data_IF_042611022022
#
_entry.id   IF_042611022022
#
_cell.length_a   1.000
_cell.length_b   1.000
_cell.length_c   1.000
_cell.angle_alpha   90.00
_cell.angle_beta   90.00
_cell.angle_gamma   90.00
#
_symmetry.space_group_name_H-M   'P 1'
#
loop_
_entity.id
_entity.type
_entity.pdbx_description
1 polymer ?
#
# COMPACT_ATOMS: atom_id res chain seq x y z
N UNK A 1 -2.40 51.60 -38.83
CA UNK A 1 -1.47 50.97 -37.98
C UNK A 1 -2.34 50.31 -36.79
N UNK A 2 -2.16 48.74 -36.72
CA UNK A 2 -3.20 47.95 -35.68
C UNK A 2 -1.85 47.58 -34.82
N UNK A 3 -2.57 47.41 -33.65
CA UNK A 3 -1.53 46.99 -32.39
C UNK A 3 -1.60 46.01 -32.55
N UNK A 4 -0.25 45.00 -32.94
CA UNK A 4 -0.35 43.45 -32.27
C UNK A 4 -0.73 43.03 -30.65
N UNK A 5 -1.82 42.66 -30.09
CA UNK A 5 -2.00 42.30 -28.60
C UNK A 5 -0.83 41.22 -28.41
N UNK A 6 0.22 40.96 -28.14
CA UNK A 6 1.25 40.19 -27.44
C UNK A 6 0.33 39.34 -26.17
N UNK A 7 0.36 37.74 -26.79
CA UNK A 7 0.16 36.85 -25.38
C UNK A 7 1.33 36.76 -23.97
N UNK A 8 1.23 36.97 -22.93
CA UNK A 8 2.04 36.39 -21.89
C UNK A 8 2.74 34.97 -22.57
N UNK A 9 3.63 34.54 -22.79
CA UNK A 9 4.48 33.10 -22.75
C UNK A 9 4.38 32.14 -21.00
N UNK A 10 3.27 31.98 -21.16
CA UNK A 10 3.71 30.88 -19.83
C UNK A 10 4.79 30.51 -19.21
N UNK A 11 5.35 30.32 -18.07
CA UNK A 11 6.65 29.61 -17.53
C UNK A 11 6.75 28.29 -17.80
N UNK A 12 7.90 27.73 -18.04
CA UNK A 12 7.69 26.30 -18.01
C UNK A 12 7.58 25.63 -16.81
N UNK A 13 7.42 26.57 -15.45
CA UNK A 13 7.03 26.05 -14.13
C UNK A 13 5.42 25.71 -14.26
N UNK A 14 4.73 26.83 -14.98
CA UNK A 14 3.32 26.33 -15.03
C UNK A 14 2.83 25.21 -15.53
N UNK A 15 3.78 24.72 -16.70
CA UNK A 15 3.17 23.63 -17.19
C UNK A 15 3.97 22.06 -16.86
N UNK A 16 4.23 22.23 -15.78
CA UNK A 16 4.83 20.88 -15.09
C UNK A 16 3.44 20.99 -13.78
N UNK A 17 2.95 21.89 -13.44
CA UNK A 17 1.64 22.34 -11.83
C UNK A 17 0.81 21.30 -12.92
N UNK A 18 0.10 21.81 -14.18
CA UNK A 18 -0.85 20.75 -14.71
C UNK A 18 -0.57 19.67 -15.39
N UNK A 19 0.75 19.09 -15.75
CA UNK A 19 0.96 18.10 -15.34
C UNK A 19 0.57 16.51 -14.21
N UNK A 20 1.00 17.18 -12.90
CA UNK A 20 1.14 16.01 -11.63
C UNK A 20 -0.40 16.25 -11.37
N UNK A 21 -1.17 17.25 -11.46
CA UNK A 21 -2.47 17.14 -11.25
C UNK A 21 -3.22 15.52 -12.17
N UNK A 22 -2.97 15.27 -13.35
CA UNK A 22 -3.96 14.50 -13.72
C UNK A 22 -3.47 12.75 -13.19
N UNK A 23 -2.54 12.55 -12.49
CA UNK A 23 -2.04 11.49 -12.11
C UNK A 23 -3.06 10.56 -10.87
N UNK A 24 -3.51 11.41 -10.23
CA UNK A 24 -3.76 10.98 -8.91
C UNK A 24 -5.22 10.82 -9.35
N UNK A 25 -6.05 10.77 -10.42
CA UNK A 25 -7.21 10.35 -10.60
C UNK A 25 -7.55 9.08 -11.14
N UNK A 26 -6.70 8.24 -11.68
CA UNK A 26 -6.80 7.29 -12.05
C UNK A 26 -7.19 5.98 -10.61
N UNK A 27 -6.68 5.99 -9.89
CA UNK A 27 -6.92 5.84 -8.92
C UNK A 27 -8.29 5.78 -8.38
N UNK A 28 -9.27 6.03 -8.92
CA UNK A 28 -11.00 6.49 -8.79
C UNK A 28 -11.37 5.29 -9.46
N UNK A 29 -10.95 5.30 -10.58
CA UNK A 29 -12.00 4.58 -11.93
C UNK A 29 -11.70 2.80 -11.66
N UNK A 30 -10.80 2.40 -11.02
CA UNK A 30 -10.76 0.85 -10.89
C UNK A 30 -11.67 0.66 -9.62
N UNK A 31 -11.62 1.06 -8.99
CA UNK A 31 -12.42 0.65 -7.64
C UNK A 31 -14.71 0.66 -7.80
N UNK A 32 -14.80 0.91 -8.70
CA UNK A 32 -16.31 1.51 -9.09
C UNK A 32 -16.96 0.55 -9.78
N UNK A 33 -16.70 -0.51 -9.89
CA UNK A 33 -17.23 -1.78 -10.83
C UNK A 33 -18.67 -2.26 -9.93
N UNK A 34 -19.55 -2.23 -10.28
CA UNK A 34 -20.57 -2.45 -9.45
C UNK A 34 -21.03 -3.98 -9.95
N UNK A 35 -20.86 -4.98 -9.12
CA UNK A 35 -21.04 -6.10 -9.06
C UNK A 35 -22.31 -6.68 -10.22
N UNK A 36 -22.38 -7.27 -10.82
CA UNK A 36 -23.77 -7.78 -11.35
C UNK A 36 -23.91 -9.16 -10.87
N UNK A 37 -25.02 -9.86 -10.23
CA UNK A 37 -25.24 -10.61 -9.54
C UNK A 37 -25.59 -11.98 -10.84
N UNK A 38 -25.08 -13.23 -10.55
CA UNK A 38 -24.90 -14.23 -11.56
C UNK A 38 -26.30 -14.96 -11.76
N UNK A 39 -26.93 -14.83 -12.32
CA UNK A 39 -28.37 -15.43 -12.27
C UNK A 39 -28.06 -16.96 -11.99
N UNK A 40 -29.28 -18.27 -11.30
CA UNK A 40 -29.56 -18.83 -10.98
C UNK A 40 -29.79 -19.75 -12.62
N UNK A 41 -29.14 -20.98 -12.41
CA UNK A 41 -29.15 -22.12 -13.49
C UNK A 41 -29.18 -23.19 -12.53
N UNK A 42 -30.61 -23.71 -12.17
CA UNK A 42 -31.13 -25.14 -11.85
C UNK A 42 -30.66 -26.60 -12.75
N UNK A 43 -29.72 -27.51 -12.40
CA UNK A 43 -29.26 -28.73 -12.88
C UNK A 43 -29.40 -29.80 -12.12
N UNK A 44 -30.61 -30.66 -12.12
CA UNK A 44 -30.92 -32.18 -10.79
C UNK A 44 -29.69 -32.85 -11.87
N UNK A 45 -28.76 -33.51 -11.13
CA UNK A 45 -28.64 -34.52 -11.29
C UNK A 45 -28.60 -36.07 -10.30
N UNK A 46 -28.49 -37.15 -10.26
CA UNK A 46 -29.03 -37.86 -9.69
C UNK A 46 -27.80 -39.05 -9.09
N UNK A 47 -28.02 -39.51 -7.68
CA UNK A 47 -27.11 -39.99 -6.84
C UNK A 47 -27.07 -41.75 -7.64
N UNK A 48 -25.94 -42.30 -7.77
CA UNK A 48 -26.20 -44.10 -7.60
C UNK A 48 -24.80 -44.12 -6.42
N UNK A 49 -25.15 -45.29 -5.26
CA UNK A 49 -24.55 -45.81 -4.93
C UNK A 49 -23.87 -47.30 -5.33
N UNK A 50 -22.58 -47.41 -4.76
CA UNK A 50 -21.87 -48.70 -4.47
C UNK A 50 -20.67 -49.03 -3.52
N UNK A 51 -21.29 -49.70 -2.72
CA UNK A 51 -20.25 -50.15 -1.44
C UNK A 51 -19.85 -52.06 -2.03
N UNK A 52 -18.36 -52.02 -1.74
CA UNK A 52 -18.14 -53.34 -1.49
C UNK A 52 -17.03 -52.92 -0.19
N UNK A 53 -17.03 -53.47 0.61
CA UNK A 53 -16.13 -54.55 1.63
C UNK A 53 -15.18 -55.52 1.44
N UNK A 54 -14.05 -55.42 2.14
CA UNK A 54 -13.29 -56.49 2.08
C UNK A 54 -11.84 -57.24 3.00
N UNK A 55 -12.19 -57.54 3.48
CA UNK A 55 -11.55 -58.24 4.89
C UNK A 55 -10.35 -58.24 4.88
N UNK A 56 -9.93 -57.67 6.17
CA UNK A 56 -8.44 -58.25 7.09
C UNK A 56 -7.71 -59.29 6.65
N UNK A 57 -6.15 -59.91 6.72
CA UNK A 57 -5.43 -60.83 7.27
C UNK A 57 -4.50 -60.51 8.36
N UNK A 58 -4.58 -60.72 9.34
CA UNK A 58 -3.35 -60.64 10.17
C UNK A 58 -2.27 -61.75 9.99
N UNK A 59 -0.67 -61.40 10.17
CA UNK A 59 0.52 -61.98 10.21
C UNK A 59 1.51 -60.92 11.23
N UNK A 60 2.17 -62.26 11.84
CA UNK A 60 2.92 -62.05 13.33
C UNK A 60 4.03 -61.23 13.39
N UNK A 61 3.99 -60.33 14.53
CA UNK A 61 5.08 -59.90 15.32
C UNK A 61 6.59 -60.27 14.86
N UNK A 62 7.60 -59.72 14.57
CA UNK A 62 8.56 -59.85 14.83
C UNK A 62 9.76 -58.67 15.86
N UNK A 63 9.97 -59.32 16.89
CA UNK A 63 10.79 -58.54 17.66
C UNK A 63 12.47 -58.16 16.96
N UNK A 64 11.93 -56.53 17.17
CA UNK A 64 13.37 -55.92 16.37
C UNK A 64 13.91 -54.85 17.67
N UNK A 65 15.05 -55.05 18.57
CA UNK A 65 15.36 -53.97 19.31
C UNK A 65 16.09 -53.00 18.82
N UNK A 66 15.44 -51.93 19.33
CA UNK A 66 15.73 -50.44 18.55
C UNK A 66 17.88 -50.15 19.18
N UNK A 67 18.60 -49.68 18.52
CA UNK A 67 19.49 -49.20 18.91
C UNK A 67 19.35 -47.79 19.61
N UNK A 68 20.22 -47.59 20.56
CA UNK A 68 20.16 -46.08 21.19
C UNK A 68 20.21 -45.06 20.84
N UNK A 69 20.15 -44.18 20.65
CA UNK A 69 19.92 -42.72 19.86
C UNK A 69 20.81 -41.79 20.57
N UNK A 70 22.13 -41.65 20.14
CA UNK A 70 22.87 -40.25 20.46
C UNK A 70 22.51 -39.30 20.34
N UNK A 71 21.70 -38.80 21.73
CA UNK A 71 20.97 -37.20 21.49
C UNK A 71 22.00 -36.39 20.61
N UNK A 72 22.04 -35.70 19.82
CA UNK A 72 22.40 -34.84 18.91
C UNK A 72 22.36 -33.36 20.59
N UNK A 73 23.58 -32.54 20.70
CA UNK A 73 23.50 -31.30 21.43
C UNK A 73 22.25 -30.17 20.57
N UNK A 74 21.35 -30.29 21.34
CA UNK A 74 20.06 -28.96 20.55
C UNK A 74 21.18 -27.78 20.25
N UNK A 75 20.68 -26.81 19.29
CA UNK A 75 21.45 -26.01 18.89
C UNK A 75 20.91 -24.78 19.22
N UNK A 76 21.85 -24.04 20.23
CA UNK A 76 21.87 -22.64 20.90
C UNK A 76 20.93 -21.95 20.15
N UNK A 77 20.41 -20.97 20.57
CA UNK A 77 19.29 -20.00 19.66
C UNK A 77 20.56 -18.63 19.00
N UNK A 78 21.19 -18.74 18.22
CA UNK A 78 21.72 -18.01 17.48
C UNK A 78 21.15 -16.43 18.25
N UNK A 79 21.78 -15.37 18.30
CA UNK A 79 21.14 -14.02 19.56
C UNK A 79 20.47 -13.40 18.64
N UNK A 80 19.63 -12.70 18.42
CA UNK A 80 18.56 -12.13 17.95
C UNK A 80 19.40 -10.69 18.05
N UNK A 81 19.70 -10.23 16.41
CA UNK A 81 20.46 -8.80 16.62
C UNK A 81 19.34 -8.07 17.25
N UNK A 82 20.09 -7.16 17.93
CA UNK A 82 19.27 -6.29 18.48
C UNK A 82 19.26 -4.99 17.79
N UNK A 83 17.72 -4.36 17.83
CA UNK A 83 17.32 -3.19 16.76
C UNK A 83 18.44 -2.30 16.82
N UNK A 84 18.67 -1.69 15.92
CA UNK A 84 19.59 -0.48 15.68
C UNK A 84 18.64 0.37 15.77
N UNK A 85 19.20 1.13 16.80
CA UNK A 85 18.66 2.63 17.12
C UNK A 85 17.78 3.42 15.94
N UNK A 86 17.04 3.70 15.85
CA UNK A 86 16.93 4.91 14.48
C UNK A 86 17.07 6.03 14.76
N UNK A 87 17.79 6.64 14.30
CA UNK A 87 17.91 7.99 14.44
C UNK A 87 17.56 9.01 14.45
N UNK A 88 17.08 9.07 15.84
CA UNK A 88 16.08 10.59 15.84
C UNK A 88 16.15 11.56 15.24
N UNK A 89 15.12 11.92 14.00
CA UNK A 89 15.05 13.34 13.57
C UNK A 89 15.19 14.26 14.34
N UNK A 90 15.36 15.57 13.76
CA UNK A 90 15.94 17.27 14.59
C UNK A 90 14.31 17.27 15.18
N UNK A 91 14.10 17.46 16.47
CA UNK A 91 13.32 18.24 16.92
C UNK A 91 12.85 19.22 16.16
N UNK A 92 11.68 19.55 15.14
CA UNK A 92 11.46 20.90 14.81
C UNK A 92 10.56 21.33 15.84
N UNK A 93 10.48 22.62 16.07
CA UNK A 93 9.93 23.44 17.87
C UNK A 93 8.67 23.65 17.03
N UNK A 94 7.98 23.61 15.90
CA UNK A 94 6.67 24.10 14.93
C UNK A 94 5.90 23.12 15.27
N UNK A 95 6.87 21.62 14.53
CA UNK A 95 5.62 20.39 14.86
C UNK A 95 5.78 20.27 16.90
N UNK A 96 6.30 20.52 17.35
CA UNK A 96 6.45 20.10 18.76
C UNK A 96 5.19 20.71 19.22
N UNK A 97 5.18 22.58 18.87
CA UNK A 97 4.16 23.55 19.39
C UNK A 97 2.57 23.18 18.83
N UNK A 98 2.82 22.32 18.14
CA UNK A 98 1.54 21.97 17.10
C UNK A 98 0.84 20.69 17.72
N UNK A 99 1.66 19.77 17.29
CA UNK A 99 1.32 18.15 17.50
C UNK A 99 1.20 17.89 19.37
N UNK A 100 1.91 18.63 19.76
CA UNK A 100 2.39 18.47 21.17
C UNK A 100 3.20 16.71 21.14
N UNK A 101 4.21 16.22 22.02
CA UNK A 101 5.50 15.29 21.96
C UNK A 101 4.38 13.79 21.30
N UNK A 102 5.31 12.95 20.96
CA UNK A 102 4.76 11.70 20.64
C UNK A 102 4.52 10.88 21.90
N UNK A 103 3.42 9.94 21.54
CA UNK A 103 3.20 9.44 22.78
C UNK A 103 4.84 8.49 23.22
N UNK A 104 4.60 7.89 24.30
CA UNK A 104 5.63 6.71 24.64
C UNK A 104 5.37 5.53 24.75
N UNK A 105 5.67 4.81 24.06
CA UNK A 105 5.85 3.02 24.28
C UNK A 105 5.84 2.83 25.61
N UNK A 106 4.72 2.37 26.22
CA UNK A 106 4.50 1.52 27.68
C UNK A 106 5.85 0.36 27.99
N UNK A 107 5.95 -0.26 26.44
CA UNK A 107 7.00 -1.04 26.31
C UNK A 107 7.70 -0.78 25.25
N UNK A 108 9.04 -1.76 24.90
CA UNK A 108 9.37 -1.27 23.51
C UNK A 108 9.46 -2.96 23.02
N UNK A 109 8.70 -3.61 22.42
CA UNK A 109 8.87 -4.77 22.10
C UNK A 109 9.64 -4.95 20.78
N UNK A 110 10.47 -5.98 20.50
CA UNK A 110 11.21 -6.30 19.57
C UNK A 110 10.73 -7.42 18.30
N UNK A 111 10.53 -6.71 16.89
CA UNK A 111 10.15 -7.96 16.14
C UNK A 111 11.29 -7.77 14.98
N UNK A 112 10.60 -9.10 14.43
CA UNK A 112 11.24 -9.55 12.82
C UNK A 112 10.85 -8.71 11.81
N UNK A 113 11.61 -8.44 10.98
CA UNK A 113 11.60 -8.34 9.18
C UNK A 113 11.60 -9.69 9.05
N UNK A 114 10.25 -9.72 8.03
CA UNK A 114 10.06 -11.15 7.39
C UNK A 114 10.19 -10.09 5.58
N UNK A 115 11.12 -11.12 4.84
CA UNK A 115 10.77 -10.37 3.84
C UNK A 115 9.27 -11.22 2.79
N UNK A 116 8.85 -10.06 2.00
CA UNK A 116 7.89 -10.26 1.77
C UNK A 116 7.61 -10.35 0.01
N UNK A 117 6.88 -11.75 -0.69
CA UNK A 117 6.42 -11.35 -1.74
C UNK A 117 4.93 -11.69 -2.05
N UNK A 118 4.47 -10.72 -2.00
CA UNK A 118 2.53 -10.31 -1.40
C UNK A 118 2.00 -10.59 -2.80
N UNK A 119 0.77 -11.00 -2.43
CA UNK A 119 -0.37 -10.87 -3.53
C UNK A 119 -1.82 -9.77 -2.80
N UNK A 120 -2.21 -8.82 -3.74
CA UNK A 120 -3.03 -7.87 -3.11
C UNK A 120 -4.70 -8.73 -3.41
N UNK A 121 -4.87 -9.15 -2.34
CA UNK A 121 -6.82 -9.57 -1.97
C UNK A 121 -7.76 -8.71 -1.74
N UNK A 122 -7.94 -7.59 -1.79
CA UNK A 122 -9.14 -6.68 -1.28
C UNK A 122 -9.41 -7.10 0.27
N UNK A 123 -10.49 -7.69 -0.31
CA UNK A 123 -11.60 -7.94 0.78
C UNK A 123 -11.96 -9.20 0.46
N UNK A 124 -10.39 -9.82 0.27
CA UNK A 124 -10.22 -11.68 0.73
C UNK A 124 -10.85 -12.33 -0.64
N UNK A 125 -11.17 -11.94 -1.82
CA UNK A 125 -11.54 -12.18 -2.94
C UNK A 125 -10.42 -13.21 -2.95
N UNK A 126 -10.86 -14.29 -3.84
CA UNK A 126 -10.11 -15.51 -4.90
C UNK A 126 -9.06 -16.24 -3.80
N UNK A 127 -9.72 -16.47 -2.53
CA UNK A 127 -8.45 -16.47 -1.50
C UNK A 127 -8.09 -18.02 -1.33
N UNK A 128 -9.03 -19.48 -2.04
CA UNK A 128 -8.08 -20.11 -2.34
C UNK A 128 -7.40 -20.52 -3.64
N UNK A 129 -7.28 -19.68 -4.23
CA UNK A 129 -6.46 -19.49 -6.11
C UNK A 129 -5.50 -18.58 -5.07
N UNK A 130 -5.10 -17.97 -4.02
CA UNK A 130 -3.93 -17.56 -3.58
C UNK A 130 -3.48 -18.47 -2.76
N UNK A 131 -3.97 -18.94 -1.72
CA UNK A 131 -3.73 -20.31 -0.81
C UNK A 131 -2.89 -21.34 -1.90
N UNK A 132 -3.07 -21.59 -3.16
CA UNK A 132 -3.32 -22.67 -4.15
C UNK A 132 -1.18 -22.12 -4.72
N UNK A 133 -1.70 -20.70 -5.06
CA UNK A 133 -0.38 -20.33 -5.11
C UNK A 133 0.97 -19.83 -4.59
N UNK A 134 0.56 -19.44 -3.42
CA UNK A 134 1.41 -19.87 -2.00
C UNK A 134 2.15 -20.99 -1.91
N UNK A 135 1.27 -22.27 -1.88
CA UNK A 135 1.50 -23.61 -1.57
C UNK A 135 2.79 -23.57 -2.93
N UNK A 136 2.88 -23.63 -4.28
CA UNK A 136 3.44 -23.49 -5.12
C UNK A 136 4.45 -23.30 -6.08
N UNK A 137 4.45 -21.22 -5.24
CA UNK A 137 5.50 -20.94 -5.86
C UNK A 137 6.13 -19.95 -4.50
N UNK A 138 7.01 -18.97 -4.94
CA UNK A 138 7.60 -18.10 -4.13
C UNK A 138 6.56 -17.11 -3.41
N UNK A 139 5.21 -16.86 -3.67
CA UNK A 139 3.94 -16.32 -2.84
C UNK A 139 3.79 -16.52 -1.51
N UNK A 140 4.21 -15.90 -0.34
CA UNK A 140 4.26 -16.25 1.06
C UNK A 140 4.02 -14.91 1.85
N UNK A 141 3.39 -14.37 1.44
CA UNK A 141 1.94 -13.06 2.14
C UNK A 141 1.24 -12.84 1.21
N UNK A 142 -0.20 -12.12 1.62
CA UNK A 142 -1.21 -11.47 1.22
C UNK A 142 -1.39 -10.18 1.76
N UNK A 143 -1.61 -9.28 1.04
CA UNK A 143 -2.56 -7.83 1.48
C UNK A 143 -4.01 -7.55 1.42
N UNK A 144 -4.52 -7.89 2.74
CA UNK A 144 -5.92 -7.27 2.60
C UNK A 144 -6.77 -6.13 3.24
N UNK A 145 -7.77 -5.51 2.83
CA UNK A 145 -8.40 -4.67 3.07
C UNK A 145 -9.12 -4.41 4.06
N UNK A 146 -8.46 -3.61 5.55
CA UNK A 146 -8.90 -3.62 6.57
C UNK A 146 -9.59 -2.48 6.79
N UNK A 147 -9.64 -1.45 5.92
CA UNK A 147 -10.52 0.08 5.66
C UNK A 147 -10.07 0.34 4.15
N UNK A 148 -10.96 0.87 3.84
CA UNK A 148 -10.91 1.54 2.31
C UNK A 148 -11.45 2.77 2.45
N UNK A 149 -11.25 3.20 1.57
CA UNK A 149 -12.14 5.14 1.29
C UNK A 149 -13.26 4.97 1.48
N UNK A 150 -14.29 4.56 1.72
CA UNK A 150 -15.74 3.61 2.27
C UNK A 150 -15.75 2.67 3.02
N UNK A 151 -15.07 3.02 4.68
CA UNK A 151 -15.02 2.34 5.48
C UNK A 151 -13.96 1.02 6.11
N UNK A 152 -14.23 0.36 7.17
CA UNK A 152 -14.13 -0.51 7.80
C UNK A 152 -14.45 -1.73 6.57
N UNK A 153 -13.90 -2.96 6.35
CA UNK A 153 -14.13 -4.38 6.21
C UNK A 153 -14.71 -5.59 6.60
N UNK A 154 -14.23 -5.20 8.01
CA UNK A 154 -14.50 -6.43 8.75
C UNK A 154 -15.28 -6.08 9.78
N UNK A 155 -16.12 -6.82 10.62
CA UNK A 155 -17.10 -6.56 11.85
C UNK A 155 -15.70 -5.86 12.73
N UNK A 156 -15.80 -4.37 12.68
CA UNK A 156 -14.48 -3.82 13.43
C UNK A 156 -15.96 -3.31 14.97
N UNK A 157 -15.30 -2.94 15.93
CA UNK A 157 -15.85 -2.68 16.99
C UNK A 157 -15.14 -0.62 17.68
N UNK A 158 -14.22 -0.62 16.77
CA UNK A 158 -13.79 0.33 17.27
C UNK A 158 -14.94 1.92 17.09
N UNK A 159 -14.69 2.87 18.17
CA UNK A 159 -15.89 3.36 18.35
C UNK A 159 -16.20 4.28 17.17
N UNK A 160 -15.35 5.39 16.43
CA UNK A 160 -15.64 6.23 15.64
C UNK A 160 -16.24 5.51 14.47
N UNK A 161 -15.54 4.48 14.17
CA UNK A 161 -16.37 3.34 12.84
C UNK A 161 -17.72 3.07 13.10
N UNK A 162 -17.98 2.73 14.43
CA UNK A 162 -19.24 1.78 14.85
C UNK A 162 -20.35 3.40 14.83
N UNK A 163 -19.98 4.56 15.27
CA UNK A 163 -21.22 5.42 15.63
C UNK A 163 -21.13 6.44 14.64
N UNK A 164 -20.38 5.77 13.49
CA UNK A 164 -20.54 6.76 12.21
C UNK A 164 -21.44 6.01 10.94
N UNK A 165 -21.28 4.77 10.92
CA UNK A 165 -22.08 3.79 10.17
C UNK A 165 -20.96 3.60 9.24
N UNK A 166 -19.61 3.02 9.56
CA UNK A 166 -18.45 3.61 8.60
C UNK A 166 -18.32 1.69 8.70
N UNK A 167 -18.47 0.71 9.12
CA UNK A 167 -18.68 -0.86 9.33
C UNK A 167 -19.41 -1.14 7.99
N UNK A 168 -18.78 -1.64 7.13
CA UNK A 168 -19.38 -2.36 6.10
C UNK A 168 -18.45 -3.53 5.60
N UNK A 169 -18.57 -4.46 6.88
CA UNK A 169 -18.36 -5.77 6.56
C UNK A 169 -18.39 -6.65 5.33
N UNK A 170 -17.12 -6.90 4.37
CA UNK A 170 -17.56 -7.52 3.52
C UNK A 170 -17.25 -9.02 3.36
N UNK A 171 -16.33 -9.91 4.48
CA UNK A 171 -15.74 -10.62 5.12
C UNK A 171 -15.38 -10.86 6.55
N UNK A 172 -14.94 -11.80 6.73
CA UNK A 172 -14.72 -12.69 8.39
C UNK A 172 -13.26 -12.62 8.80
N UNK A 173 -12.71 -11.81 9.06
CA UNK A 173 -11.54 -11.57 9.39
C UNK A 173 -10.65 -12.54 9.95
N UNK A 174 -10.76 -13.05 11.07
CA UNK A 174 -10.74 -14.07 11.85
C UNK A 174 -10.68 -15.14 10.99
N UNK A 175 -11.38 -15.86 10.36
CA UNK A 175 -11.76 -16.91 9.36
C UNK A 175 -10.57 -17.31 8.20
N UNK A 176 -10.70 -15.38 7.62
CA UNK A 176 -9.21 -15.43 6.61
C UNK A 176 -7.83 -15.37 7.36
N UNK A 177 -7.71 -15.27 8.32
CA UNK A 177 -6.42 -15.06 8.67
C UNK A 177 -5.90 -16.61 9.25
N UNK A 178 -6.97 -17.69 10.33
CA UNK A 178 -6.71 -19.00 10.42
C UNK A 178 -6.46 -19.84 9.28
N UNK A 179 -7.12 -19.18 8.15
CA UNK A 179 -6.55 -19.80 6.83
C UNK A 179 -5.21 -19.90 6.23
N UNK A 180 -4.85 -18.61 6.20
CA UNK A 180 -3.68 -17.81 5.65
C UNK A 180 -2.73 -18.67 6.38
N UNK A 181 -3.15 -18.42 8.02
CA UNK A 181 -1.87 -19.11 8.69
C UNK A 181 -1.69 -20.47 9.08
N UNK A 182 -2.90 -20.89 8.40
CA UNK A 182 -2.38 -22.54 8.15
C UNK A 182 -1.60 -23.12 7.41
N UNK A 183 -1.43 -22.44 6.51
CA UNK A 183 -0.39 -22.18 5.30
C UNK A 183 0.80 -21.68 5.12
N UNK A 184 1.68 -20.66 6.80
CA UNK A 184 2.50 -20.01 6.75
C UNK A 184 2.69 -18.74 5.75
N UNK A 185 1.19 -18.34 5.68
CA UNK A 185 1.38 -16.86 4.40
C UNK A 185 1.19 -15.62 5.80
N UNK A 186 2.27 -14.76 5.49
CA UNK A 186 1.68 -13.71 6.19
C UNK A 186 0.70 -13.01 5.78
N UNK A 187 -0.24 -12.02 6.43
CA UNK A 187 -1.25 -11.43 7.08
C UNK A 187 -1.36 -9.97 6.39
N UNK A 188 -0.83 -8.95 5.74
CA UNK A 188 -0.59 -7.41 5.50
C UNK A 188 -1.90 -7.01 6.08
N UNK A 189 -2.09 -5.69 6.68
CA UNK A 189 -3.68 -5.50 7.18
C UNK A 189 -3.20 -3.81 6.56
N UNK A 190 -3.93 -3.79 4.66
CA UNK A 190 -4.03 -2.23 4.56
C UNK A 190 -5.04 -1.43 4.99
N UNK A 191 -4.55 -0.61 5.32
CA UNK A 191 -5.05 0.78 5.86
C UNK A 191 -5.35 2.43 4.89
N UNK A 192 -6.32 2.62 4.68
CA UNK A 192 -6.80 3.73 3.71
C UNK A 192 -6.74 4.33 4.64
N UNK A 193 -5.81 5.70 5.09
CA UNK A 193 -5.44 6.63 6.05
C UNK A 193 -6.46 8.04 5.75
N UNK A 194 -6.11 8.48 5.02
CA UNK A 194 -6.53 10.44 4.80
C UNK A 194 -7.53 10.15 3.67
N UNK A 195 -7.74 9.57 2.90
CA UNK A 195 -8.60 9.51 1.17
C UNK A 195 -9.75 8.80 1.78
N UNK A 196 -10.72 9.55 3.17
CA UNK A 196 -11.91 8.63 4.17
C UNK A 196 -13.21 9.86 3.78
N UNK A 197 -13.56 9.80 2.31
CA UNK A 197 -14.59 10.78 2.43
C UNK A 197 -16.05 10.67 2.91
N UNK A 198 -15.89 8.78 3.41
CA UNK A 198 -17.30 8.76 4.31
C UNK A 198 -17.25 9.16 5.88
N UNK A 199 -15.89 9.38 6.23
CA UNK A 199 -15.36 10.11 7.46
C UNK A 199 -15.40 11.32 7.53
N UNK A 200 -15.65 11.95 6.63
CA UNK A 200 -15.29 13.31 6.57
C UNK A 200 -16.64 13.77 5.92
N UNK A 201 -17.63 12.75 4.85
CA UNK A 201 -19.23 13.33 5.54
C UNK A 201 -19.50 13.48 6.58
N UNK A 202 -19.67 12.29 7.15
CA UNK A 202 -20.04 11.99 8.80
C UNK A 202 -19.70 13.11 9.66
N UNK A 203 -18.49 13.34 9.94
CA UNK A 203 -17.69 14.03 10.53
C UNK A 203 -16.93 15.47 10.10
N UNK A 204 -17.31 16.49 9.23
CA UNK A 204 -16.83 17.32 8.84
C UNK A 204 -16.17 18.34 9.69
N UNK A 205 -16.09 18.00 10.86
CA UNK A 205 -15.12 18.88 11.60
C UNK A 205 -13.90 18.38 11.34
N UNK A 206 -14.16 16.77 11.09
CA UNK A 206 -12.20 15.94 10.95
C UNK A 206 -11.90 16.28 9.16
N UNK A 207 -12.49 16.98 8.27
CA UNK A 207 -12.49 17.20 7.19
C UNK A 207 -11.25 17.90 7.00
N UNK A 208 -10.36 18.07 6.03
CA UNK A 208 -9.98 19.39 5.51
C UNK A 208 -10.89 20.56 5.23
N UNK A 209 -10.88 21.45 6.20
CA UNK A 209 -11.94 22.59 5.95
C UNK A 209 -11.20 24.12 4.89
N UNK A 210 -11.83 25.08 4.87
CA UNK A 210 -11.43 26.37 4.76
C UNK A 210 -11.42 27.32 6.09
N UNK A 211 -10.88 28.18 5.85
CA UNK A 211 -11.24 29.42 6.87
C UNK A 211 -12.19 29.92 7.76
N UNK A 212 -13.15 29.44 7.05
CA UNK A 212 -14.61 29.67 7.54
C UNK A 212 -15.39 27.99 8.39
N UNK A 213 -14.34 26.85 7.81
CA UNK A 213 -14.71 25.65 8.69
C UNK A 213 -15.93 24.94 7.86
N UNK A 214 -15.67 25.16 6.43
CA UNK A 214 -16.56 24.32 5.47
C UNK A 214 -15.52 23.47 4.71
N UNK A 215 -16.17 22.02 4.47
CA UNK A 215 -15.29 21.03 4.34
C UNK A 215 -15.04 20.93 2.76
N UNK A 216 -13.95 20.94 2.17
CA UNK A 216 -12.96 21.18 0.94
C UNK A 216 -13.34 20.04 0.01
N UNK A 217 -14.20 20.20 -1.19
CA UNK A 217 -13.89 19.37 -1.90
C UNK A 217 -13.28 19.29 -3.38
N UNK A 218 -12.16 17.91 -3.79
CA UNK A 218 -11.37 18.30 -4.66
C UNK A 218 -11.58 17.53 -5.76
N UNK A 219 -11.25 18.29 -6.76
CA UNK A 219 -11.95 17.93 -8.22
C UNK A 219 -11.06 16.55 -8.65
N UNK A 220 -10.07 16.44 -8.74
CA UNK A 220 -9.13 14.98 -8.75
C UNK A 220 -9.12 14.14 -7.87
N UNK A 221 -9.88 14.25 -6.74
CA UNK A 221 -10.59 13.24 -5.73
C UNK A 221 -12.00 12.99 -5.81
N UNK A 222 -12.51 12.83 -7.49
CA UNK A 222 -13.96 12.37 -7.74
C UNK A 222 -14.91 13.04 -6.85
N UNK A 223 -14.70 14.86 -7.02
CA UNK A 223 -15.13 15.95 -5.86
C UNK A 223 -15.49 15.38 -4.77
N UNK A 224 -15.03 14.88 -3.69
CA UNK A 224 -14.95 13.82 -2.54
C UNK A 224 -14.01 14.39 -1.60
N UNK A 225 -14.60 14.83 -0.10
CA UNK A 225 -13.74 15.59 0.89
C UNK A 225 -12.64 14.51 1.31
N UNK A 226 -11.77 14.58 2.02
CA UNK A 226 -10.49 13.86 2.95
C UNK A 226 -10.74 14.58 4.04
N UNK A 227 -10.59 13.41 4.57
CA UNK A 227 -10.33 13.75 6.14
C UNK A 227 -8.68 14.51 6.57
N UNK A 228 -8.86 15.38 7.72
CA UNK A 228 -7.62 16.23 7.52
C UNK A 228 -6.36 15.89 8.32
N UNK A 229 -5.26 15.79 7.47
CA UNK A 229 -4.18 15.21 7.81
C UNK A 229 -3.12 15.49 9.41
N UNK A 230 -3.44 16.83 9.64
CA UNK A 230 -3.55 17.36 10.67
C UNK A 230 -3.96 17.20 12.10
N UNK A 231 -5.38 16.27 11.69
CA UNK A 231 -6.49 16.04 13.08
C UNK A 231 -5.75 14.79 13.56
N UNK A 232 -5.15 14.92 14.97
CA UNK A 232 -4.83 13.91 15.96
C UNK A 232 -6.28 12.45 16.14
N UNK A 233 -7.41 13.00 16.08
CA UNK A 233 -8.71 12.27 16.16
C UNK A 233 -8.55 11.04 14.82
N UNK A 234 -8.06 11.19 14.11
CA UNK A 234 -8.31 10.95 12.55
C UNK A 234 -6.45 9.95 12.75
N UNK A 235 -5.74 10.39 13.48
CA UNK A 235 -4.42 9.13 13.62
C UNK A 235 -5.05 8.62 14.42
N UNK A 236 -5.64 9.04 15.45
CA UNK A 236 -5.61 7.98 16.58
C UNK A 236 -6.64 6.78 16.07
N UNK A 237 -7.75 7.60 15.25
CA UNK A 237 -8.84 6.01 14.87
C UNK A 237 -8.19 5.43 13.72
N UNK A 238 -7.20 5.22 12.77
CA UNK A 238 -6.36 4.50 12.30
C UNK A 238 -5.96 3.56 13.10
N UNK A 239 -5.17 4.16 14.01
CA UNK A 239 -4.63 3.32 14.84
C UNK A 239 -5.21 1.73 15.36
N UNK A 240 -6.02 2.26 15.96
CA UNK A 240 -7.10 1.94 16.49
C UNK A 240 -7.50 0.67 15.85
N UNK A 241 -8.44 1.13 14.48
CA UNK A 241 -8.42 0.24 13.58
C UNK A 241 -7.31 -1.15 13.48
N UNK A 242 -5.73 -0.44 13.39
CA UNK A 242 -4.33 -1.38 13.26
C UNK A 242 -4.28 -2.19 14.53
N UNK A 243 -4.84 -1.49 15.64
CA UNK A 243 -4.90 -2.66 17.30
C UNK A 243 -6.06 -3.29 16.99
N UNK A 244 -7.06 -3.31 17.09
CA UNK A 244 -7.81 -3.77 16.93
C UNK A 244 -7.75 -5.32 15.68
N UNK A 245 -6.86 -4.92 14.44
CA UNK A 245 -6.49 -5.89 13.87
C UNK A 245 -6.00 -7.00 13.92
N UNK A 246 -4.48 -5.99 14.18
CA UNK A 246 -3.46 -6.94 15.04
C UNK A 246 -3.73 -7.83 16.22
N UNK A 247 -4.77 -7.53 17.05
CA UNK A 247 -5.43 -8.14 17.84
C UNK A 247 -6.31 -10.06 17.61
N UNK A 248 -6.58 -9.31 16.06
CA UNK A 248 -7.47 -10.65 15.52
C UNK A 248 -6.47 -11.61 15.09
N UNK A 249 -4.87 -10.32 14.82
CA UNK A 249 -4.45 -11.71 14.78
C UNK A 249 -3.48 -11.18 12.99
N UNK A 250 -3.43 -9.92 12.75
CA UNK A 250 -2.84 -9.34 11.67
C UNK A 250 -1.36 -9.24 11.20
N UNK A 251 -0.48 -10.14 10.77
CA UNK A 251 0.76 -9.95 11.10
C UNK A 251 1.84 -8.90 11.15
N UNK A 252 1.41 -7.69 9.82
CA UNK A 252 1.90 -6.53 9.62
C UNK A 252 0.88 -5.35 9.34
N UNK A 253 0.88 -4.33 9.83
CA UNK A 253 0.02 -3.13 9.20
C UNK A 253 0.72 -2.18 7.98
N UNK A 254 -0.23 -2.02 7.18
CA UNK A 254 0.46 -1.12 5.87
C UNK A 254 -0.75 0.06 5.48
N UNK A 255 -0.34 1.02 5.85
CA UNK A 255 -1.03 2.91 5.28
C UNK A 255 -0.38 3.04 4.25
N UNK A 256 -2.15 3.09 3.74
CA UNK A 256 -1.91 3.77 2.22
C UNK A 256 -3.24 4.94 2.52
N UNK A 257 -2.56 6.18 1.73
CA UNK A 257 -3.64 7.05 1.20
C UNK A 257 -2.54 8.25 2.57
N UNK A 258 -1.35 7.94 2.64
CA UNK A 258 -0.88 8.86 3.96
C UNK A 258 -0.01 9.79 2.99
N UNK A 259 -1.06 10.82 2.25
CA UNK A 259 -0.87 12.03 1.76
C UNK A 259 -1.78 13.13 2.23
N UNK A 260 -1.78 14.12 1.35
CA UNK A 260 -2.61 15.21 1.46
C UNK A 260 -3.30 14.84 -0.45
N UNK A 261 -4.53 15.64 -0.43
CA UNK A 261 -5.49 15.32 -1.78
C UNK A 261 -4.71 16.05 -2.64
N UNK A 262 -4.69 16.08 -4.43
CA UNK A 262 -4.38 16.23 -5.04
C UNK A 262 -5.45 17.09 -6.09
N UNK A 263 -4.90 17.98 -6.37
CA UNK A 263 -5.68 19.53 -7.52
C UNK A 263 -6.06 20.20 -6.64
N UNK A 264 -7.01 20.75 -6.85
CA UNK A 264 -7.68 22.11 -6.77
C UNK A 264 -8.76 21.40 -6.17
N UNK A 265 -9.44 22.42 -5.18
CA UNK A 265 -11.11 22.36 -4.94
C UNK A 265 -12.14 22.55 -5.63
N UNK A 266 -13.22 22.33 -5.99
CA UNK A 266 -13.91 22.71 -6.44
C UNK A 266 -14.53 23.72 -6.54
N UNK A 267 -14.94 24.73 -5.47
CA UNK A 267 -14.57 26.07 -5.12
C UNK A 267 -13.02 27.08 -5.65
N UNK A 268 -12.36 26.60 -5.17
CA UNK A 268 -11.38 27.31 -5.65
C UNK A 268 -10.72 27.99 -4.33
N UNK A 269 -11.55 27.59 -3.07
CA UNK A 269 -11.01 27.79 -1.58
C UNK A 269 -9.85 27.16 -1.51
N UNK A 270 -9.16 27.91 -0.21
CA UNK A 270 -8.12 27.04 0.02
C UNK A 270 -8.03 26.02 1.47
N UNK A 271 -7.07 25.32 1.66
CA UNK A 271 -7.25 24.63 2.88
C UNK A 271 -6.94 25.07 3.87
N UNK A 272 -7.20 25.35 5.06
CA UNK A 272 -6.83 26.66 6.34
C UNK A 272 -6.75 25.27 7.61
N UNK A 273 -5.18 24.85 7.78
CA UNK A 273 -4.61 24.48 8.88
C UNK A 273 -4.68 25.41 10.07
N UNK A 274 -4.35 26.47 9.88
CA UNK A 274 -3.62 27.23 11.02
C UNK A 274 -3.04 28.82 10.24
N UNK A 275 -2.81 29.69 11.46
CA UNK A 275 -2.05 30.79 10.85
C UNK A 275 -0.58 30.63 10.69
N UNK A 276 -0.29 31.46 9.14
CA UNK A 276 1.45 30.95 8.94
C UNK A 276 2.15 31.34 9.80
N UNK A 277 3.06 30.40 9.49
CA UNK A 277 4.46 30.50 10.63
C UNK A 277 4.32 29.46 11.71
N UNK A 278 3.18 29.34 11.56
CA UNK A 278 2.73 28.30 13.42
C UNK A 278 2.41 26.87 13.20
N UNK A 279 2.11 26.78 11.38
CA UNK A 279 1.51 25.25 10.97
C UNK A 279 2.78 24.30 10.39
N UNK A 280 3.27 23.50 10.66
CA UNK A 280 3.85 22.22 10.25
C UNK A 280 3.90 21.92 8.61
N UNK A 281 4.97 21.84 8.04
CA UNK A 281 4.96 21.77 6.41
C UNK A 281 3.76 20.50 6.23
N UNK A 282 3.16 19.95 5.43
CA UNK A 282 2.80 18.76 5.02
C UNK A 282 3.73 17.41 5.02
N UNK A 283 4.55 17.83 4.62
CA UNK A 283 6.07 16.39 4.72
C UNK A 283 5.59 16.14 6.53
N UNK A 284 6.49 17.49 7.46
CA UNK A 284 6.15 17.10 8.76
C UNK A 284 4.97 16.93 9.40
N UNK A 285 3.73 16.79 8.40
CA UNK A 285 2.34 16.34 9.29
C UNK A 285 2.51 14.97 9.01
N UNK A 286 2.47 14.52 7.94
CA UNK A 286 2.63 13.14 7.59
C UNK A 286 3.58 12.00 8.02
N UNK A 287 4.63 12.96 8.17
CA UNK A 287 6.07 11.98 9.28
C UNK A 287 5.74 11.96 10.79
N UNK A 288 4.87 13.20 11.34
CA UNK A 288 4.29 13.01 12.28
C UNK A 288 3.48 11.68 12.77
N UNK A 289 2.51 11.70 11.97
CA UNK A 289 1.44 10.52 12.04
C UNK A 289 2.51 9.24 11.30
N UNK A 290 2.76 9.38 10.87
CA UNK A 290 3.69 8.22 10.99
C UNK A 290 4.72 7.66 12.08
N UNK A 291 5.34 8.77 12.58
CA UNK A 291 5.93 8.28 14.22
C UNK A 291 5.01 7.90 14.83
N UNK A 292 3.75 8.70 15.15
CA UNK A 292 2.38 8.32 16.23
C UNK A 292 2.25 7.48 16.04
N UNK A 293 1.97 6.41 14.70
CA UNK A 293 1.27 5.13 14.46
C UNK A 293 2.70 4.12 14.98
N UNK A 294 4.08 4.95 14.24
CA UNK A 294 5.14 3.51 15.18
C UNK A 294 5.18 3.65 16.67
N UNK A 295 5.29 4.23 17.03
CA UNK A 295 5.16 4.49 18.46
C UNK A 295 4.21 3.15 19.38
N UNK A 296 2.79 3.35 18.46
CA UNK A 296 2.06 2.44 19.35
C UNK A 296 1.62 1.39 18.44
N UNK A 297 2.25 1.23 17.20
CA UNK A 297 2.16 -0.11 16.96
C UNK A 297 3.42 -1.18 16.77
N UNK A 298 4.25 -0.07 16.51
CA UNK A 298 5.61 -1.35 15.84
C UNK A 298 6.45 -1.07 17.30
N UNK A 299 6.59 0.02 18.09
CA UNK A 299 7.31 -0.14 19.70
C UNK A 299 6.56 -0.55 20.27
N UNK A 300 5.24 -0.62 20.36
CA UNK A 300 4.53 -1.14 21.78
C UNK A 300 4.15 -2.59 21.85
N UNK A 301 3.61 -2.88 20.29
CA UNK A 301 3.35 -4.14 20.45
C UNK A 301 4.32 -5.11 19.63
N UNK A 302 5.29 -4.90 19.05
CA UNK A 302 6.11 -5.07 18.08
C UNK A 302 5.43 -5.89 16.78
N UNK A 303 4.91 -5.36 15.98
CA UNK A 303 4.15 -5.72 14.69
C UNK A 303 4.56 -4.39 13.46
N UNK A 304 5.43 -4.86 12.40
CA UNK A 304 5.83 -4.05 11.51
C UNK A 304 4.80 -3.16 10.67
N UNK A 305 5.05 -2.07 10.92
CA UNK A 305 4.53 -1.32 10.52
C UNK A 305 4.83 -0.55 9.06
N UNK A 306 4.12 -0.40 7.97
CA UNK A 306 5.00 -0.04 6.73
C UNK A 306 3.96 1.03 6.29
N UNK A 307 4.31 1.95 5.26
CA UNK A 307 3.71 2.87 4.37
C UNK A 307 3.30 2.91 2.60
N UNK A 308 2.42 2.74 2.22
CA UNK A 308 2.25 2.91 0.55
C UNK A 308 2.41 4.29 0.05
N UNK A 309 3.59 4.35 -0.84
CA UNK A 309 4.00 6.13 -1.50
C UNK A 309 3.33 6.30 -3.00
N UNK A 310 3.14 6.76 -3.31
CA UNK A 310 3.19 7.48 -4.90
C UNK A 310 4.97 7.15 -5.24
N UNK A 311 5.32 6.58 -6.63
CA UNK A 311 6.47 6.30 -7.18
C UNK A 311 6.95 7.71 -7.46
N UNK A 312 6.08 8.65 -8.00
CA UNK A 312 6.78 10.06 -7.92
C UNK A 312 7.76 10.65 -7.43
N UNK A 313 7.25 9.87 -5.79
CA UNK A 313 8.17 10.51 -4.38
C UNK A 313 9.85 10.28 -4.49
N UNK A 314 9.67 9.02 -5.80
CA UNK A 314 11.08 8.57 -5.57
C UNK A 314 12.09 9.08 -6.77
N UNK A 315 11.55 10.15 -7.50
CA UNK A 315 11.74 10.43 -8.74
C UNK A 315 11.56 12.13 -8.86
N UNK A 316 10.77 12.73 -8.08
CA UNK A 316 10.74 14.25 -8.22
C UNK A 316 10.15 14.43 -6.25
N UNK A 317 11.13 15.32 -5.50
CA UNK A 317 11.01 15.66 -4.45
C UNK A 317 9.95 16.88 -4.64
N UNK A 318 9.82 17.57 -5.21
CA UNK A 318 8.81 18.79 -5.68
C UNK A 318 7.57 18.40 -5.14
N UNK A 319 7.38 17.56 -6.19
CA UNK A 319 6.19 16.96 -6.26
C UNK A 319 6.01 15.88 -5.11
N UNK A 320 6.31 14.96 -4.34
CA UNK A 320 6.25 14.39 -3.28
C UNK A 320 5.96 15.44 -2.05
N UNK A 321 7.06 16.76 -1.61
CA UNK A 321 6.36 17.65 -0.90
C UNK A 321 4.82 18.36 -1.11
N UNK A 322 4.58 18.41 -2.38
CA UNK A 322 3.20 18.54 -2.57
C UNK A 322 2.02 17.79 -1.85
N UNK A 323 2.15 16.68 -1.82
CA UNK A 323 1.40 15.60 -1.15
C UNK A 323 1.31 15.17 0.45
N UNK A 324 3.05 16.05 0.81
CA UNK A 324 2.89 15.50 2.08
C UNK A 324 4.21 14.26 2.37
N UNK A 325 5.04 13.81 1.26
CA UNK A 325 5.81 12.47 1.17
C UNK A 325 7.17 12.84 0.37
N UNK A 326 8.13 12.58 1.67
CA UNK A 326 9.36 13.22 1.09
C UNK A 326 10.46 11.59 1.33
N UNK A 327 10.75 11.22 0.26
CA UNK A 327 11.60 9.90 0.01
C UNK A 327 12.66 9.71 1.16
N UNK A 328 12.94 10.94 1.16
CA UNK A 328 14.42 10.76 1.53
C UNK A 328 14.26 10.77 3.15
N UNK A 329 13.07 11.63 3.57
CA UNK A 329 12.25 11.68 5.03
C UNK A 329 11.89 10.30 5.57
N UNK A 330 10.96 9.97 4.73
CA UNK A 330 10.49 8.07 4.87
C UNK A 330 10.95 7.60 5.57
N UNK A 331 12.27 6.93 4.88
CA UNK A 331 13.40 6.12 5.02
C UNK A 331 14.10 6.67 6.48
N UNK A 332 13.42 7.42 7.61
CA UNK A 332 14.21 8.15 8.67
C UNK A 332 13.11 8.21 9.67
N UNK A 333 12.01 7.72 9.18
CA UNK A 333 11.06 7.31 10.48
C UNK A 333 11.11 6.11 10.87
N UNK A 334 12.09 5.53 10.72
CA UNK A 334 12.11 3.87 11.49
C UNK A 334 10.89 3.11 11.33
N UNK A 335 10.13 2.99 10.28
CA UNK A 335 9.28 1.76 9.78
C UNK A 335 9.58 0.99 9.09
N UNK A 336 9.46 -0.24 8.98
CA UNK A 336 9.59 -1.65 8.62
C UNK A 336 10.05 -1.53 7.11
N UNK A 337 8.69 -0.73 6.51
CA UNK A 337 8.39 -0.87 5.23
C UNK A 337 8.04 0.30 4.46
N UNK A 338 8.96 0.39 3.09
CA UNK A 338 7.99 1.71 2.14
C UNK A 338 7.88 0.57 0.96
N UNK A 339 6.07 1.10 0.56
CA UNK A 339 5.71 0.08 -0.54
C UNK A 339 5.58 1.36 -1.73
N UNK A 340 6.41 1.48 -2.64
CA UNK A 340 6.48 2.57 -3.74
C UNK A 340 5.17 1.77 -4.75
N UNK A 341 4.55 2.71 -5.57
CA UNK A 341 3.40 1.98 -6.15
C UNK A 341 4.11 2.42 -7.64
N UNK A 342 5.11 1.11 -8.24
CA UNK A 342 5.58 1.80 -9.51
C UNK A 342 4.32 1.39 -10.08
N UNK A 343 3.55 1.47 -10.66
CA UNK A 343 2.55 1.24 -11.65
C UNK A 343 3.16 1.44 -13.00
N UNK A 344 3.56 1.37 -14.40
CA UNK A 344 4.11 2.44 -15.44
C UNK A 344 2.95 2.73 -16.14
N UNK A 345 1.63 2.07 -15.97
CA UNK A 345 0.50 3.22 -16.78
C UNK A 345 -0.19 4.15 -16.21
N UNK A 346 0.50 4.37 -14.65
CA UNK A 346 0.54 5.75 -13.39
C UNK A 346 1.68 6.87 -14.23
N UNK A 347 2.00 6.41 -15.19
CA UNK A 347 2.91 7.61 -15.48
C UNK A 347 2.62 8.32 -15.91
N UNK A 348 3.34 9.80 -16.06
CA UNK A 348 2.65 10.05 -17.78
C UNK A 348 3.10 10.44 -18.71
N UNK A 349 2.33 10.12 -19.91
CA UNK A 349 2.80 9.46 -20.88
C UNK A 349 2.38 10.81 -21.80
N UNK A 350 2.78 10.96 -23.21
CA UNK A 350 2.90 11.52 -24.20
C UNK A 350 1.44 12.30 -25.11
N UNK A 351 0.50 11.44 -24.74
CA UNK A 351 -0.81 11.53 -25.14
C UNK A 351 -1.52 13.22 -25.04
N UNK A 352 -2.73 13.41 -25.59
CA UNK A 352 -3.19 14.65 -25.11
C UNK A 352 -4.69 14.69 -24.43
N UNK A 353 -5.04 14.83 -23.58
CA UNK A 353 -6.74 14.25 -23.61
C UNK A 353 -7.31 13.01 -22.69
N UNK A 354 -6.24 12.66 -22.81
CA UNK A 354 -6.55 11.24 -21.81
C UNK A 354 -5.66 11.24 -20.41
N UNK A 355 -6.07 10.44 -19.44
CA UNK A 355 -5.77 10.83 -17.94
C UNK A 355 -4.08 11.07 -17.57
N UNK A 356 -3.48 10.34 -18.13
CA UNK A 356 -1.77 10.54 -17.72
C UNK A 356 -1.34 10.99 -18.57
N UNK A 357 -2.05 11.80 -19.99
CA UNK A 357 -1.19 12.17 -20.86
C UNK A 357 -0.93 13.75 -20.71
N UNK A 358 0.10 14.11 -20.93
CA UNK A 358 0.66 15.55 -20.60
C UNK A 358 1.26 16.32 -21.63
N UNK A 359 0.90 15.32 -22.97
CA UNK A 359 1.97 15.76 -24.47
C UNK A 359 3.62 15.59 -24.31
N UNK A 360 3.93 14.92 -23.35
CA UNK A 360 5.73 14.83 -23.14
C UNK A 360 5.93 13.66 -22.94
N UNK A 361 5.42 13.03 -21.67
CA UNK A 361 6.03 11.89 -21.19
C UNK A 361 5.91 12.05 -19.28
N UNK A 362 6.67 11.08 -19.20
CA UNK A 362 7.32 10.96 -18.02
C UNK A 362 8.92 11.15 -17.98
N UNK A 363 9.71 11.66 -16.96
CA UNK A 363 11.44 11.84 -17.10
C UNK A 363 11.27 11.02 -15.65
N UNK A 364 12.25 9.54 -15.74
CA UNK A 364 12.59 9.17 -14.89
C UNK A 364 14.49 9.17 -15.00
N UNK A 365 15.09 9.46 -14.26
CA UNK A 365 16.49 9.91 -14.31
C UNK A 365 16.60 10.72 -15.65
N UNK A 366 17.27 9.86 -16.30
CA UNK A 366 17.77 10.43 -17.88
C UNK A 366 17.00 10.22 -19.09
N UNK A 367 15.75 9.35 -18.14
CA UNK A 367 15.07 8.83 -19.40
C UNK A 367 14.16 9.79 -19.28
N UNK A 368 13.51 9.91 -20.62
CA UNK A 368 12.23 10.28 -20.95
C UNK A 368 11.47 8.77 -21.54
N UNK A 369 10.13 8.63 -20.76
CA UNK A 369 9.46 7.61 -21.27
C UNK A 369 7.81 8.40 -22.38
N UNK A 370 7.56 8.31 -23.16
CA UNK A 370 6.39 8.94 -23.83
C UNK A 370 5.43 7.92 -23.76
N UNK A 371 5.89 6.65 -23.93
CA UNK A 371 4.65 5.68 -23.38
C UNK A 371 5.14 4.10 -22.37
N UNK A 372 5.27 4.81 -21.08
CA UNK A 372 6.01 3.75 -20.09
C UNK A 372 5.42 2.78 -19.87
N UNK A 373 4.05 2.23 -19.87
CA UNK A 373 3.03 1.25 -19.73
C UNK A 373 3.82 0.45 -20.84
N UNK A 374 4.64 0.48 -21.80
CA UNK A 374 4.96 -0.39 -22.71
C UNK A 374 6.82 -1.17 -22.58
N UNK A 375 6.84 -0.66 -21.12
CA UNK A 375 8.24 -0.79 -20.69
C UNK A 375 8.30 -0.99 -19.51
N UNK A 376 7.87 -2.19 -19.15
CA UNK A 376 7.23 -2.97 -17.72
C UNK A 376 8.69 -3.13 -16.89
N UNK A 377 9.74 -3.29 -17.52
CA UNK A 377 10.87 -3.48 -16.54
C UNK A 377 11.80 -2.62 -16.65
N UNK A 378 11.96 -1.54 -17.55
CA UNK A 378 12.98 -0.67 -17.55
C UNK A 378 12.40 0.63 -16.67
N UNK A 379 11.40 0.98 -17.04
CA UNK A 379 10.14 1.91 -15.90
C UNK A 379 10.39 1.40 -14.45
N UNK A 380 10.32 0.32 -14.20
CA UNK A 380 10.68 -0.18 -12.75
C UNK A 380 11.85 -0.41 -12.22
N UNK A 381 13.00 -0.51 -12.78
CA UNK A 381 14.51 -0.54 -12.68
C UNK A 381 14.64 0.78 -12.30
N UNK A 382 14.55 1.60 -13.46
CA UNK A 382 15.10 3.27 -13.48
C UNK A 382 14.47 3.79 -12.60
N UNK A 383 13.03 3.53 -12.00
CA UNK A 383 12.65 4.20 -10.50
C UNK A 383 13.43 3.95 -9.58
N UNK A 384 13.40 2.46 -9.78
CA UNK A 384 14.18 2.29 -8.27
C UNK A 384 15.23 2.66 -7.89
N UNK A 385 16.52 2.68 -9.64
CA UNK A 385 17.72 3.57 -8.99
C UNK A 385 17.78 4.67 -8.97
N UNK A 386 16.59 5.39 -9.24
CA UNK A 386 16.84 7.14 -9.00
C UNK A 386 16.61 6.91 -7.52
N UNK A 387 15.44 6.09 -6.64
CA UNK A 387 15.23 6.03 -5.28
C UNK A 387 16.08 5.82 -4.34
N UNK A 388 16.89 4.84 -5.20
CA UNK A 388 18.16 4.68 -4.64
C UNK A 388 19.05 5.56 -4.03
N UNK A 389 19.91 6.85 -5.51
CA UNK A 389 20.37 8.06 -5.47
C UNK A 389 19.93 8.88 -4.87
N UNK A 390 18.62 9.02 -4.09
CA UNK A 390 18.03 10.16 -3.39
C UNK A 390 18.35 9.33 -1.73
N UNK A 391 17.86 7.91 -1.73
CA UNK A 391 18.54 7.19 -0.06
C UNK A 391 19.94 7.10 -0.13
N UNK A 392 20.12 7.03 -0.61
CA UNK A 392 22.05 7.13 -0.42
C UNK A 392 22.39 8.60 -0.28
N UNK A 393 22.06 9.77 -0.62
CA UNK A 393 22.19 11.09 -0.15
C UNK A 393 21.09 11.34 1.10
N UNK A 394 20.59 10.39 2.09
CA UNK A 394 19.95 10.66 3.06
C UNK A 394 20.67 10.13 4.06
N UNK A 395 21.52 10.39 5.23
CA UNK A 395 22.41 9.80 5.82
C UNK A 395 21.57 8.84 6.69
N UNK A 396 21.53 7.69 7.47
CA UNK A 396 20.74 6.98 7.95
C UNK A 396 19.29 6.95 7.75
N UNK A 397 19.56 6.71 5.84
CA UNK A 397 18.45 6.20 5.28
C UNK A 397 18.25 4.67 5.83
N UNK A 398 16.99 4.55 6.76
CA UNK A 398 17.27 2.81 6.60
C UNK A 398 15.76 1.86 6.58
N UNK A 399 14.91 1.50 5.91
CA UNK A 399 13.81 1.02 5.54
C UNK A 399 13.62 -0.20 4.59
N UNK A 400 13.21 -0.84 4.39
CA UNK A 400 12.85 -2.07 3.55
C UNK A 400 12.12 -1.42 2.47
N UNK A 401 12.31 -1.87 1.02
CA UNK A 401 11.31 -1.34 0.06
C UNK A 401 10.75 -2.54 -0.50
N UNK A 402 9.43 -2.24 -0.72
CA UNK A 402 8.55 -3.38 -1.47
C UNK A 402 7.72 -3.11 -1.89
N UNK A 403 8.43 -2.53 -3.81
CA UNK A 403 7.56 -2.12 -4.20
C UNK A 403 6.25 -2.64 -4.70
N UNK A 404 5.09 -2.11 -5.02
CA UNK A 404 4.01 -2.37 -5.87
C UNK A 404 4.15 -2.94 -7.51
N UNK A 405 3.77 -4.29 -7.77
CA UNK A 405 3.56 -4.41 -9.23
C UNK A 405 2.37 -4.06 -10.13
N UNK A 406 2.35 -3.59 -11.23
CA UNK A 406 1.19 -3.65 -11.93
C UNK A 406 0.87 -5.16 -12.79
N UNK A 407 -0.04 -5.66 -12.06
CA UNK A 407 -0.78 -7.29 -12.43
C UNK A 407 -1.71 -6.78 -13.56
N UNK A 408 -2.11 -5.98 -13.80
CA UNK A 408 -3.31 -5.47 -14.56
C UNK A 408 -3.15 -4.73 -16.04
N UNK A 409 -4.12 -5.11 -17.31
CA UNK A 409 -3.84 -4.12 -18.26
C UNK A 409 -4.63 -2.95 -18.78
N UNK A 410 -3.74 -1.58 -18.50
CA UNK A 410 -4.54 -0.56 -18.47
C UNK A 410 -4.97 -0.06 -19.57
N UNK A 411 -6.41 -0.95 -19.97
CA UNK A 411 -6.77 -0.56 -21.68
C UNK A 411 -7.71 0.77 -21.00
N UNK A 412 -7.79 1.99 -20.07
CA UNK A 412 -8.43 2.92 -20.23
C UNK A 412 -7.18 4.06 -20.38
N UNK A 413 -6.08 3.71 -21.35
CA UNK A 413 -5.07 4.24 -21.84
C UNK A 413 -5.37 4.37 -23.64
N UNK A 414 -5.03 5.37 -23.89
CA UNK A 414 -5.41 5.27 -25.84
C UNK A 414 -4.29 4.10 -26.36
N UNK A 415 -5.02 3.52 -27.28
CA UNK A 415 -3.97 2.69 -28.29
C UNK A 415 -3.03 2.71 -28.80
N UNK A 416 -1.94 1.89 -28.54
CA UNK A 416 -0.68 1.93 -28.42
C UNK A 416 -0.06 2.39 -27.54
N UNK A 417 -0.65 2.97 -26.06
CA UNK A 417 -0.07 3.25 -24.97
C UNK A 417 0.06 2.25 -23.88
N UNK A 418 -0.76 1.37 -24.45
CA UNK A 418 -0.76 0.07 -23.17
C UNK A 418 -0.54 -0.97 -23.65
N UNK A 419 -0.04 -1.60 -22.89
CA UNK A 419 0.36 -3.87 -23.35
C UNK A 419 -0.59 -4.32 -22.46
N UNK A 420 -0.88 -5.47 -22.91
CA UNK A 420 -2.00 -7.10 -22.32
C UNK A 420 -0.42 -7.25 -21.54
N UNK A 421 -0.77 -6.77 -19.46
CA UNK A 421 0.22 -7.52 -18.50
C UNK A 421 -0.69 -8.78 -18.19
N UNK A 422 0.65 -10.13 -18.69
CA UNK A 422 0.08 -11.08 -18.19
C UNK A 422 1.50 -12.10 -17.54
N UNK A 423 1.54 -12.81 -17.69
CA UNK A 423 2.83 -13.59 -16.93
C UNK A 423 4.37 -13.14 -17.22
N UNK A 424 4.59 -12.71 -18.50
CA UNK A 424 5.70 -12.11 -18.96
C UNK A 424 6.24 -10.71 -18.20
N UNK A 425 5.00 -9.85 -18.66
CA UNK A 425 5.33 -8.50 -18.33
C UNK A 425 5.55 -8.47 -16.74
N UNK A 426 4.37 -9.41 -15.74
CA UNK A 426 4.64 -9.75 -14.72
C UNK A 426 6.43 -9.63 -13.83
N UNK A 427 6.87 -11.04 -14.53
CA UNK A 427 7.95 -11.48 -14.40
C UNK A 427 8.96 -10.48 -14.74
N UNK A 428 8.82 -9.73 -15.59
CA UNK A 428 9.92 -8.76 -15.96
C UNK A 428 10.47 -7.26 -14.96
N UNK A 429 8.83 -7.19 -14.09
CA UNK A 429 9.09 -5.88 -13.35
C UNK A 429 9.80 -7.23 -11.85
N UNK A 430 9.22 -8.36 -11.89
CA UNK A 430 9.93 -8.94 -10.40
C UNK A 430 11.39 -8.76 -10.55
N UNK A 431 11.58 -8.94 -12.29
CA UNK A 431 13.59 -8.84 -12.34
C UNK A 431 13.99 -8.07 -12.01
N UNK A 432 12.80 -6.91 -12.84
CA UNK A 432 13.67 -5.57 -12.44
C UNK A 432 14.20 -5.03 -10.71
N UNK A 433 12.95 -5.85 -10.02
CA UNK A 433 13.32 -5.71 -8.57
C UNK A 433 14.44 -5.96 -8.21
N UNK A 434 14.26 -7.66 -8.62
CA UNK A 434 15.94 -8.22 -8.10
C UNK A 434 17.31 -7.49 -8.55
N UNK A 435 17.34 -7.14 -10.00
CA UNK A 435 18.48 -6.44 -10.71
C UNK A 435 18.62 -5.36 -9.77
N UNK A 436 17.94 -4.24 -9.16
CA UNK A 436 17.80 -3.36 -8.79
C UNK A 436 18.44 -3.19 -7.11
N UNK A 437 18.48 -4.72 -6.49
CA UNK A 437 19.28 -5.43 -5.68
C UNK A 437 18.06 -5.29 -4.31
N UNK A 438 16.66 -5.41 -4.62
CA UNK A 438 15.80 -5.39 -4.19
C UNK A 438 15.13 -6.91 -4.08
N UNK A 439 14.71 -7.21 -2.92
CA UNK A 439 13.75 -9.21 -3.01
C UNK A 439 12.45 -9.18 -2.86
N UNK A 440 11.74 -8.00 -2.22
CA UNK A 440 10.89 -7.60 -1.85
C UNK A 440 9.78 -7.37 -2.53
N UNK A 441 8.25 -7.47 -2.63
CA UNK A 441 7.87 -6.97 -4.00
C UNK A 441 6.16 -7.15 -3.79
N UNK A 442 5.23 -6.90 -3.41
CA UNK A 442 3.57 -6.67 -4.25
C UNK A 442 2.90 -6.44 -5.38
N UNK A 443 1.98 -7.79 -5.94
CA UNK A 443 1.56 -7.28 -6.88
C UNK A 443 -0.31 -7.14 -6.61
N UNK A 444 -0.03 -5.96 -7.08
CA UNK A 444 -1.63 -5.51 -7.53
C UNK A 444 -2.33 -5.59 -8.46
N UNK A 445 -3.94 -6.55 -8.61
CA UNK A 445 -4.58 -6.63 -9.09
C UNK A 445 -5.90 -6.66 -8.59
N UNK A 446 -6.58 -5.64 -9.23
CA UNK A 446 -8.31 -5.18 -8.60
C UNK A 446 -9.05 -6.72 -8.22
N UNK A 447 -8.79 -7.65 -9.40
CA UNK A 447 -9.58 -8.67 -9.38
C UNK A 447 -9.06 -9.81 -8.58
N UNK A 448 -8.02 -9.69 -7.80
CA UNK A 448 -6.58 -10.55 -7.07
C UNK A 448 -6.69 -11.78 -7.98
N UNK A 449 -6.28 -11.84 -9.33
CA UNK A 449 -5.97 -12.93 -9.95
C UNK A 449 -4.89 -12.84 -10.92
N UNK A 450 -3.94 -13.62 -10.41
CA UNK A 450 -2.65 -13.76 -10.79
C UNK A 450 -2.15 -14.79 -11.73
N UNK A 451 -1.48 -14.73 -12.50
CA UNK A 451 -0.68 -15.96 -13.34
C UNK A 451 0.13 -16.71 -12.80
N UNK A 452 -0.16 -18.08 -12.35
CA UNK A 452 0.99 -19.00 -11.74
C UNK A 452 2.15 -18.77 -12.46
N UNK A 453 2.37 -18.76 -13.87
CA UNK A 453 3.26 -18.61 -14.38
C UNK A 453 4.74 -17.32 -13.92
N UNK A 454 3.93 -16.31 -13.55
CA UNK A 454 4.89 -14.97 -13.41
C UNK A 454 5.91 -15.65 -12.51
N UNK A 455 5.69 -16.33 -11.76
CA UNK A 455 6.61 -16.53 -10.17
C UNK A 455 7.28 -17.97 -10.72
N UNK A 456 8.29 -17.70 -9.57
CA UNK A 456 9.11 -19.43 -9.10
C UNK A 456 8.29 -20.21 -8.47
N UNK A 457 8.78 -21.53 -9.21
CA UNK A 457 8.74 -22.56 -8.34
C UNK A 457 9.00 -22.43 -6.45
N UNK A 458 8.34 -22.88 -5.76
CA UNK A 458 8.25 -23.30 -4.27
C UNK A 458 9.69 -24.80 -4.39
N UNK A 459 11.28 -23.49 -4.08
CA UNK A 459 11.83 -24.55 -3.97
C UNK A 459 11.69 -25.83 -2.76
N UNK A 460 11.90 -26.64 -2.80
CA UNK A 460 11.79 -27.68 -1.39
C UNK A 460 13.23 -27.44 -0.82
N UNK A 461 12.56 -26.64 0.50
CA UNK A 461 13.98 -26.27 1.55
C UNK A 461 14.41 -27.63 2.48
#
# INVERSE_FOLDING_TARGET
>A
MKQAKSFPVMSRSAVRVAVILLVTSLLLAGCNLQLAAPGQSTGTATATSGAQAGQSTEGPAASATLPSETIAPTPTPTPVPTPTPVPALPIDPIVESYFGPLPTASQVVSYQHNEIRALYLGAAANLDSTIRLARETEVNAVVIDLKESNGVKYKSQVPLAVENNLVHALYNLPAVIEKLHAEGITVIGRIVCFKDPFLAEARPDLAIQDKNGNALLYKLEGKKPFVNPYNQDVWQYNVDIAKEAIAIGVDEIQFDYVRFPTGGTTTGASPYYGEEGTVPTKVQAISRFLQFARVQIQDELGIPLGADVFAIVMISKGDGNRIGQDWATLGLLGLDRISPMIYPSHYANNSTGHYTGNGTGQQVGDTLYTKPDLYPYDVMYKTLKVGQDFAAAAPGYNVAIAPYLQAFTASYLPNGYYMTYGAKEIREQIQAIEDAGYTEWILWNSRASYPAEAFRAKTEE
#
